data_IF_092493175883
#
_entry.id   IF_092493175883
#
_cell.length_a   1.000
_cell.length_b   1.000
_cell.length_c   1.000
_cell.angle_alpha   90.00
_cell.angle_beta   90.00
_cell.angle_gamma   90.00
#
_symmetry.space_group_name_H-M   'P 1'
#
loop_
_entity.id
_entity.type
_entity.pdbx_description
1 polymer ?
#
# COMPACT_ATOMS: atom_id res chain seq x y z
N UNK A 1 -3.08 -3.73 11.59
CA UNK A 1 -2.00 -3.79 12.03
C UNK A 1 -1.65 -4.20 13.14
N UNK A 2 -0.85 -4.78 13.57
CA UNK A 2 -0.81 -5.62 14.73
C UNK A 2 -0.19 -4.70 15.90
N UNK A 3 -1.53 -4.41 17.22
CA UNK A 3 -1.61 -3.85 18.84
C UNK A 3 -0.33 -3.28 18.89
N UNK A 4 1.08 -3.65 19.07
CA UNK A 4 2.51 -3.83 19.17
C UNK A 4 3.17 -3.20 18.02
N UNK A 5 2.61 -3.05 17.05
CA UNK A 5 3.29 -2.42 15.91
C UNK A 5 3.61 -0.79 15.82
N UNK A 6 3.14 -0.37 16.92
CA UNK A 6 3.12 1.44 17.49
C UNK A 6 4.18 1.61 18.69
N UNK A 7 4.78 2.66 18.73
CA UNK A 7 5.22 3.34 20.03
C UNK A 7 4.79 3.16 21.06
N UNK A 8 3.22 3.22 20.97
CA UNK A 8 2.47 3.02 22.32
C UNK A 8 1.27 2.23 21.53
N UNK A 9 1.12 0.90 22.80
CA UNK A 9 0.60 -0.55 22.53
C UNK A 9 -0.99 0.38 21.79
N UNK A 10 -1.51 -0.17 20.61
CA UNK A 10 -3.16 0.18 20.11
C UNK A 10 -3.67 -0.83 20.61
N UNK A 11 -5.13 -1.05 20.77
CA UNK A 11 -6.21 -1.91 21.11
C UNK A 11 -6.12 -2.73 19.54
N UNK A 12 -6.49 -3.93 19.49
CA UNK A 12 -7.11 -4.26 18.21
C UNK A 12 -8.65 -4.22 17.55
N UNK A 13 -8.73 -3.97 16.98
CA UNK A 13 -9.88 -2.87 16.42
C UNK A 13 -10.80 -4.64 16.13
N UNK A 14 -10.59 -5.38 16.35
CA UNK A 14 -11.53 -6.91 16.44
C UNK A 14 -12.03 -6.77 17.71
N UNK A 15 -11.14 -6.61 18.65
CA UNK A 15 -11.95 -5.83 20.04
C UNK A 15 -12.67 -5.17 19.85
N UNK A 16 -12.33 -4.16 19.01
CA UNK A 16 -13.60 -3.02 19.07
C UNK A 16 -14.59 -3.09 18.70
N UNK A 17 -15.07 -3.87 17.26
CA UNK A 17 -16.14 -4.38 16.82
C UNK A 17 -16.30 -3.44 15.79
N UNK A 18 -15.22 -3.00 15.14
CA UNK A 18 -15.50 -1.90 13.97
C UNK A 18 -13.85 -1.40 13.60
N UNK A 19 -13.84 -1.26 12.35
CA UNK A 19 -12.73 -1.09 11.67
C UNK A 19 -12.75 0.77 11.62
N UNK A 20 -11.58 1.22 11.96
CA UNK A 20 -11.35 2.37 11.85
C UNK A 20 -11.09 3.39 10.51
N UNK A 21 -11.75 4.66 10.35
CA UNK A 21 -11.66 5.02 9.07
C UNK A 21 -10.60 5.07 7.99
N UNK A 22 -8.84 4.87 8.75
CA UNK A 22 -7.60 5.32 8.49
C UNK A 22 -7.60 3.94 8.07
N UNK A 23 -7.86 2.68 8.46
CA UNK A 23 -8.05 1.34 8.03
C UNK A 23 -8.29 1.07 6.66
N UNK A 24 -9.43 1.28 6.56
CA UNK A 24 -10.95 1.49 5.60
C UNK A 24 -10.25 2.57 3.93
N UNK A 25 -9.76 3.52 4.50
CA UNK A 25 -8.64 4.16 3.65
C UNK A 25 -7.77 3.83 3.28
N UNK A 26 -6.83 2.98 3.50
CA UNK A 26 -5.99 2.43 3.55
C UNK A 26 -6.11 1.58 2.92
N UNK A 27 -6.81 0.48 2.99
CA UNK A 27 -7.31 -0.86 2.34
C UNK A 27 -8.02 -0.86 1.12
N UNK A 28 -8.62 0.42 0.62
CA UNK A 28 -9.11 0.60 -0.05
C UNK A 28 -7.97 1.61 -1.41
N UNK A 29 -7.29 2.17 -0.66
CA UNK A 29 -6.18 2.59 -1.61
C UNK A 29 -5.10 1.70 -2.26
N UNK A 30 -4.83 0.64 -1.26
CA UNK A 30 -3.89 -0.78 -1.78
C UNK A 30 -4.95 -1.01 -2.87
N UNK A 31 -6.16 -1.76 -2.53
CA UNK A 31 -7.04 -2.52 -3.87
C UNK A 31 -7.34 -1.70 -5.06
N UNK A 32 -7.15 -0.09 -4.70
CA UNK A 32 -7.07 0.25 -6.39
C UNK A 32 -5.26 0.82 -6.76
N UNK A 33 -4.31 0.92 -6.21
CA UNK A 33 -3.51 0.65 -6.59
C UNK A 33 -2.94 -0.44 -7.39
N UNK A 34 -3.65 -1.93 -6.91
CA UNK A 34 -3.14 -3.29 -7.58
C UNK A 34 -3.90 -3.15 -8.75
N UNK A 35 -5.51 -3.16 -8.35
CA UNK A 35 -6.22 -2.98 -9.88
C UNK A 35 -5.66 -2.36 -10.93
N UNK A 36 -4.92 -0.85 -10.76
CA UNK A 36 -4.58 -0.13 -11.77
C UNK A 36 -3.11 -0.68 -12.65
N UNK A 37 -2.62 -1.91 -12.31
CA UNK A 37 -1.66 -2.59 -13.32
C UNK A 37 -2.29 -4.24 -13.01
N UNK A 38 -3.13 -4.42 -12.97
CA UNK A 38 -3.72 -5.67 -13.28
C UNK A 38 -5.15 -5.78 -14.69
N UNK A 39 -4.76 -6.57 -15.69
CA UNK A 39 -5.72 -6.96 -16.37
C UNK A 39 -6.58 -7.85 -15.60
N UNK A 40 -7.70 -7.58 -15.33
CA UNK A 40 -8.78 -8.47 -14.56
C UNK A 40 -9.33 -9.41 -15.28
N UNK A 41 -9.75 -9.47 -17.16
CA UNK A 41 -10.33 -9.88 -17.45
C UNK A 41 -8.86 -11.30 -17.90
N UNK A 42 -7.97 -10.73 -18.00
CA UNK A 42 -6.67 -11.99 -17.99
C UNK A 42 -6.77 -12.40 -16.90
N UNK A 43 -6.83 -12.16 -15.43
CA UNK A 43 -6.89 -13.37 -14.17
C UNK A 43 -8.61 -14.06 -13.97
N UNK A 44 -9.02 -13.27 -14.92
CA UNK A 44 -10.48 -14.53 -15.14
C UNK A 44 -11.35 -14.35 -13.65
N UNK A 45 -12.12 -15.22 -13.34
CA UNK A 45 -12.94 -14.84 -11.99
C UNK A 45 -12.70 -16.21 -10.95
N UNK A 46 -11.13 -14.46 -10.67
CA UNK A 46 -10.56 -15.26 -9.28
C UNK A 46 -11.08 -13.74 -8.93
N UNK A 47 -10.46 -13.80 -7.49
CA UNK A 47 -10.05 -13.03 -6.40
C UNK A 47 -8.51 -13.06 -5.85
N UNK A 48 -7.94 -12.54 -5.88
CA UNK A 48 -6.75 -11.83 -5.33
C UNK A 48 -6.81 -11.47 -3.69
N UNK A 49 -6.64 -12.63 -2.55
CA UNK A 49 -6.70 -11.23 -1.28
C UNK A 49 -5.19 -11.03 -0.78
N UNK A 50 -5.27 -9.40 -0.30
CA UNK A 50 -4.18 -8.60 -0.02
C UNK A 50 -3.78 -8.45 0.99
N UNK A 51 -3.53 -9.06 1.83
CA UNK A 51 -3.63 -8.71 3.36
C UNK A 51 -2.15 -8.28 3.67
N UNK A 52 -1.88 -6.83 4.35
CA UNK A 52 -0.88 -6.42 4.68
C UNK A 52 -1.16 -5.65 6.64
N UNK A 53 -0.23 -7.01 7.47
CA UNK A 53 -0.16 -6.47 8.79
C UNK A 53 1.16 -6.02 8.72
N UNK A 54 1.22 -4.35 9.68
CA UNK A 54 2.23 -4.10 10.25
C UNK A 54 2.73 -4.60 11.45
N UNK A 55 4.12 -4.63 11.13
CA UNK A 55 4.79 -5.49 12.54
C UNK A 55 5.00 -4.59 13.35
N UNK A 56 5.55 -3.40 12.85
CA UNK A 56 6.40 -2.18 13.13
C UNK A 56 5.71 -1.30 12.58
N UNK A 57 5.28 -0.36 13.37
CA UNK A 57 5.39 1.16 12.02
C UNK A 57 6.11 2.57 12.71
N UNK A 58 6.69 3.01 11.88
CA UNK A 58 7.63 3.66 12.12
C UNK A 58 7.69 5.03 10.69
N UNK A 59 6.54 5.36 10.44
CA UNK A 59 6.26 6.15 8.68
C UNK A 59 6.12 5.26 7.88
N UNK A 60 5.80 5.57 7.03
CA UNK A 60 5.49 4.98 5.30
C UNK A 60 4.87 3.80 5.00
N UNK A 61 4.27 3.22 6.50
CA UNK A 61 3.67 1.96 6.64
C UNK A 61 2.58 1.89 5.49
N UNK A 62 1.93 2.74 4.71
CA UNK A 62 0.78 2.33 3.71
C UNK A 62 1.67 2.50 2.27
N UNK A 63 2.70 3.55 2.23
CA UNK A 63 3.42 3.03 0.69
C UNK A 63 4.11 1.62 0.88
N UNK A 64 4.45 1.52 2.12
CA UNK A 64 5.48 0.11 2.19
C UNK A 64 4.54 -0.93 2.08
N UNK A 65 3.34 -1.30 2.40
CA UNK A 65 2.26 -1.94 2.13
C UNK A 65 1.69 -2.33 0.93
N UNK A 66 1.55 -1.22 -0.34
CA UNK A 66 1.43 -1.50 -1.48
C UNK A 66 2.43 -1.77 -2.67
N UNK A 67 4.07 -1.28 -1.92
CA UNK A 67 5.30 -2.07 -2.51
C UNK A 67 5.28 -3.17 -2.28
N UNK A 68 5.16 -3.83 -1.01
CA UNK A 68 5.19 -5.22 -0.79
C UNK A 68 4.02 -5.97 -1.22
N UNK A 69 2.68 -5.52 -1.29
CA UNK A 69 1.76 -6.40 -1.87
C UNK A 69 1.84 -6.33 -3.64
N UNK A 70 2.26 -5.57 -4.09
CA UNK A 70 2.74 -5.65 -5.56
C UNK A 70 3.43 -7.18 -5.46
N UNK A 71 4.84 -6.71 -4.54
CA UNK A 71 5.51 -8.09 -4.50
C UNK A 71 4.96 -9.71 -4.51
N UNK A 72 4.04 -9.95 -3.48
CA UNK A 72 2.96 -10.61 -3.17
C UNK A 72 1.97 -11.09 -3.92
N UNK A 73 1.38 -10.23 -4.77
CA UNK A 73 0.97 -10.46 -5.44
C UNK A 73 1.64 -11.28 -7.54
N UNK A 74 2.53 -10.65 -7.63
CA UNK A 74 3.70 -11.05 -8.16
C UNK A 74 4.19 -12.65 -8.02
N UNK A 75 4.41 -12.80 -6.99
CA UNK A 75 4.60 -14.31 -6.46
C UNK A 75 3.32 -15.45 -6.52
N UNK A 76 1.95 -14.81 -5.97
CA UNK A 76 0.96 -15.31 -6.89
C UNK A 76 0.61 -15.54 -7.88
N UNK A 77 0.46 -14.52 -8.95
CA UNK A 77 0.71 -15.04 -10.12
C UNK A 77 1.34 -15.96 -10.66
N UNK A 78 2.77 -15.86 -10.22
CA UNK A 78 3.99 -16.52 -11.11
C UNK A 78 3.74 -18.29 -10.50
N UNK A 79 3.07 -18.36 -9.31
CA UNK A 79 2.94 -19.83 -8.82
C UNK A 79 1.59 -19.76 -9.71
N UNK A 80 0.16 -19.82 -10.06
CA UNK A 80 -0.64 -19.59 -10.76
C UNK A 80 -0.75 -19.92 -12.23
N UNK A 81 0.89 -19.42 -12.68
CA UNK A 81 1.50 -19.19 -14.31
C UNK A 81 2.17 -20.76 -14.50
N UNK A 82 2.57 -21.00 -13.28
CA UNK A 82 3.11 -22.67 -13.07
C UNK A 82 2.99 -23.99 -12.93
N UNK A 83 1.45 -23.23 -12.45
CA UNK A 83 0.61 -24.73 -12.24
C UNK A 83 -0.43 -24.52 -13.29
N UNK A 84 -0.04 -23.81 -14.52
CA UNK A 84 -1.02 -23.84 -15.88
C UNK A 84 -2.45 -23.74 -15.69
N UNK A 85 -2.74 -22.60 -14.52
CA UNK A 85 -3.80 -22.01 -13.93
C UNK A 85 -4.33 -21.04 -14.37
N UNK A 86 -3.25 -20.21 -15.04
CA UNK A 86 -2.98 -18.69 -16.10
C UNK A 86 -2.59 -19.41 -17.37
N UNK A 87 -2.72 -18.65 -18.19
CA UNK A 87 -2.53 -19.20 -19.47
C UNK A 87 -1.64 -18.23 -19.64
N UNK A 88 -1.31 -16.38 -19.04
CA UNK A 88 -0.57 -15.43 -19.41
C UNK A 88 -0.33 -14.90 -17.86
N UNK A 89 0.36 -13.79 -17.54
CA UNK A 89 0.41 -13.32 -16.33
C UNK A 89 -0.62 -11.85 -16.37
N UNK A 90 -1.73 -11.57 -15.88
CA UNK A 90 -2.42 -10.21 -15.55
C UNK A 90 -1.87 -9.63 -15.43
N UNK A 91 -0.47 -9.57 -15.08
CA UNK A 91 0.12 -7.69 -14.80
C UNK A 91 0.50 -7.10 -15.72
N UNK A 92 -0.15 -6.16 -15.78
CA UNK A 92 0.44 -5.15 -17.51
C UNK A 92 1.87 -4.37 -17.01
N UNK A 93 2.17 -4.59 -15.54
CA UNK A 93 3.48 -3.81 -15.02
C UNK A 93 3.50 -3.95 -13.76
N UNK A 94 4.68 -2.65 -13.23
CA UNK A 94 4.92 -2.70 -11.53
C UNK A 94 4.12 -1.33 -11.07
N UNK A 95 3.98 -1.49 -9.99
CA UNK A 95 3.27 -0.63 -9.20
C UNK A 95 4.73 0.05 -7.61
N UNK A 96 4.15 0.94 -6.92
CA UNK A 96 5.07 1.34 -5.80
C UNK A 96 4.72 2.70 -5.18
N UNK A 97 4.77 2.58 -4.03
CA UNK A 97 4.26 3.80 -3.55
C UNK A 97 5.21 4.55 -2.56
N UNK A 98 5.38 5.82 -2.00
CA UNK A 98 6.44 6.24 -1.49
C UNK A 98 5.88 7.69 -0.22
N UNK A 99 6.03 7.71 0.83
CA UNK A 99 5.43 9.29 1.10
C UNK A 99 6.71 10.11 1.10
N UNK A 100 6.35 11.41 0.78
CA UNK A 100 7.24 12.77 0.76
C UNK A 100 6.48 13.70 1.38
N UNK A 101 7.17 14.83 1.87
CA UNK A 101 6.86 15.65 2.49
C UNK A 101 7.52 17.17 2.51
N UNK A 102 7.34 18.21 3.37
CA UNK A 102 8.04 18.96 3.19
C UNK A 102 8.27 19.44 4.94
N UNK A 103 9.57 19.33 5.30
CA UNK A 103 10.16 19.50 7.06
C UNK A 103 10.95 20.45 7.26
N UNK A 104 10.59 21.56 7.44
CA UNK A 104 11.42 22.84 8.20
C UNK A 104 11.65 23.57 6.28
N UNK A 105 10.50 23.24 5.55
CA UNK A 105 10.88 24.03 4.54
C UNK A 105 11.72 23.07 3.37
N UNK A 106 11.76 22.36 3.80
CA UNK A 106 13.08 21.08 3.01
C UNK A 106 12.33 20.07 2.63
N UNK A 107 12.04 19.74 1.15
CA UNK A 107 11.27 18.96 0.67
C UNK A 107 12.10 17.55 0.84
N UNK A 108 11.12 15.90 1.56
CA UNK A 108 12.09 14.59 2.36
C UNK A 108 11.17 13.74 1.40
N UNK A 109 11.78 12.40 1.39
CA UNK A 109 11.60 11.76 0.70
C UNK A 109 10.91 10.79 1.75
N UNK A 110 10.13 9.39 2.03
CA UNK A 110 10.41 8.48 2.70
C UNK A 110 10.21 8.89 3.88
N UNK A 111 9.57 9.89 4.88
CA UNK A 111 9.30 10.20 6.26
C UNK A 111 8.84 9.23 7.11
N UNK A 112 10.00 9.17 8.14
CA UNK A 112 10.01 8.62 9.30
C UNK A 112 8.83 9.07 10.43
N UNK A 113 8.50 8.32 11.01
CA UNK A 113 7.60 8.46 12.13
C UNK A 113 7.43 10.52 12.49
N UNK A 114 8.78 10.39 13.08
CA UNK A 114 9.14 11.85 13.79
C UNK A 114 9.03 12.80 12.34
N UNK A 115 9.92 12.76 11.24
CA UNK A 115 9.23 13.08 10.40
C UNK A 115 7.77 13.79 9.70
N UNK A 116 7.21 12.76 9.44
CA UNK A 116 5.78 12.56 9.37
C UNK A 116 4.92 13.39 10.06
N UNK A 117 5.11 13.60 11.54
CA UNK A 117 4.10 14.30 12.54
C UNK A 117 5.08 15.72 12.87
N UNK A 118 5.80 15.86 12.07
CA UNK A 118 6.54 17.32 11.96
C UNK A 118 6.71 18.34 11.04
N UNK A 119 5.73 17.04 9.85
CA UNK A 119 6.13 17.99 8.47
C UNK A 119 4.93 19.35 8.27
N UNK A 120 5.28 19.71 7.38
CA UNK A 120 4.20 21.04 7.16
C UNK A 120 3.23 20.48 6.02
N UNK A 121 3.60 19.86 5.34
CA UNK A 121 2.73 18.97 4.56
C UNK A 121 2.93 16.98 4.20
N UNK A 122 2.37 16.25 3.96
CA UNK A 122 2.98 15.35 3.36
C UNK A 122 1.84 14.31 2.45
N UNK A 123 2.36 13.63 2.00
CA UNK A 123 1.54 13.21 0.77
C UNK A 123 2.83 11.85 0.11
N UNK A 124 1.58 10.95 0.00
CA UNK A 124 2.05 9.49 -0.51
C UNK A 124 1.33 9.49 -2.40
N UNK A 125 2.85 9.30 -2.50
CA UNK A 125 2.80 8.92 -4.05
C UNK A 125 2.48 7.18 -4.44
N UNK A 126 1.40 7.54 -5.69
CA UNK A 126 1.89 5.52 -6.17
C UNK A 126 1.93 5.27 -7.28
N UNK A 127 3.11 5.39 -7.92
CA UNK A 127 3.16 5.07 -9.65
C UNK A 127 3.23 3.82 -10.04
N UNK A 128 3.07 3.94 -11.55
CA UNK A 128 3.38 2.73 -12.39
C UNK A 128 4.71 2.76 -12.59
N UNK A 129 5.54 1.28 -12.82
CA UNK A 129 6.99 1.41 -13.78
C UNK A 129 7.17 2.07 -14.99
N UNK A 130 5.80 2.58 -15.42
CA UNK A 130 5.79 3.35 -16.84
C UNK A 130 6.02 5.20 -16.21
N UNK A 131 5.86 5.30 -15.21
CA UNK A 131 6.09 7.08 -14.84
C UNK A 131 5.05 7.68 -14.81
N UNK A 132 3.93 6.77 -14.93
CA UNK A 132 2.46 7.08 -14.61
C UNK A 132 1.83 7.23 -13.36
N UNK A 133 1.26 8.23 -12.69
CA UNK A 133 0.58 8.39 -11.75
C UNK A 133 -0.71 7.44 -11.50
N UNK A 134 -0.65 6.86 -10.51
CA UNK A 134 -2.15 5.28 -10.03
C UNK A 134 -2.74 6.53 -9.23
N UNK A 135 -2.31 7.45 -8.07
CA UNK A 135 -3.16 7.89 -6.81
C UNK A 135 -2.03 9.10 -6.43
N UNK A 136 -2.39 10.15 -5.89
CA UNK A 136 -1.39 10.91 -5.50
C UNK A 136 -2.56 11.71 -4.20
N UNK A 137 -2.11 11.33 -2.90
CA UNK A 137 -3.08 11.42 -1.36
C UNK A 137 -2.13 12.90 -0.85
N UNK A 138 -2.24 13.80 -1.11
CA UNK A 138 -1.92 14.55 -0.32
C UNK A 138 -3.15 15.80 0.83
N UNK A 139 -2.47 15.72 2.11
CA UNK A 139 -2.66 16.30 3.07
C UNK A 139 -1.64 17.38 3.34
N UNK A 140 -2.48 18.49 3.67
CA UNK A 140 -1.74 19.73 4.28
C UNK A 140 -2.86 20.53 5.37
N UNK A 141 -2.40 20.13 6.89
CA UNK A 141 -2.68 20.58 7.69
C UNK A 141 -1.90 22.18 8.35
#
# INVERSE_FOLDING_TARGET
MLPRATHTRSDREAARGKQSGRTQEIQRLIGRSMRAVFDLKALGERTIQIDCDVLQADGGTRTAAITGAFVAAQDAVTKLLAQGKLAASPITGPVAAVSVGIVQGVPVLDLEYVEDVSCDTDMNVVMTGAGHYVEVQGTAE
#
